data_IF_187441030377
#
_entry.id   IF_187441030377
#
_cell.length_a   1.000
_cell.length_b   1.000
_cell.length_c   1.000
_cell.angle_alpha   90.00
_cell.angle_beta   90.00
_cell.angle_gamma   90.00
#
_symmetry.space_group_name_H-M   'P 1'
#
loop_
_entity.id
_entity.type
_entity.pdbx_description
1 polymer ?
#
# COMPACT_ATOMS: atom_id res chain seq x y z
N UNK A 1 -5.21 3.81 13.22
CA UNK A 1 -5.18 5.19 12.63
C UNK A 1 -6.48 5.27 11.48
N UNK A 2 -6.78 6.45 11.83
CA UNK A 2 -7.70 7.06 10.62
C UNK A 2 -7.86 8.38 10.93
N UNK A 3 -8.18 9.11 10.34
CA UNK A 3 -8.58 10.97 10.19
C UNK A 3 -9.60 11.86 11.48
N UNK A 4 -9.71 11.96 12.03
CA UNK A 4 -9.82 12.28 13.55
C UNK A 4 -11.29 12.60 13.22
N UNK A 5 -12.28 12.84 12.31
CA UNK A 5 -13.68 12.40 12.38
C UNK A 5 -14.28 11.06 12.74
N UNK A 6 -13.65 10.62 12.33
CA UNK A 6 -14.11 8.88 12.39
C UNK A 6 -13.87 8.40 14.03
N UNK A 7 -12.64 9.35 14.79
CA UNK A 7 -12.60 8.81 16.17
C UNK A 7 -13.21 8.34 16.97
N UNK A 8 -14.37 9.26 17.34
CA UNK A 8 -15.60 8.38 18.33
C UNK A 8 -16.23 7.14 17.62
N UNK A 9 -16.48 7.07 16.55
CA UNK A 9 -17.32 6.30 15.31
C UNK A 9 -16.53 4.45 16.00
N UNK A 10 -14.90 4.96 15.64
CA UNK A 10 -14.36 3.63 15.70
C UNK A 10 -14.48 2.86 17.18
N UNK A 11 -14.10 4.12 18.10
CA UNK A 11 -13.91 3.62 19.50
C UNK A 11 -15.36 3.38 20.23
N UNK A 12 -16.18 3.79 19.70
CA UNK A 12 -17.77 3.73 20.05
C UNK A 12 -18.47 1.79 19.49
N UNK A 13 -18.21 1.89 17.79
CA UNK A 13 -18.65 0.76 17.56
C UNK A 13 -17.60 -0.24 17.15
N UNK A 14 -16.48 0.25 17.04
CA UNK A 14 -15.41 -1.55 16.85
C UNK A 14 -14.72 -1.79 18.51
N UNK A 15 -15.09 -0.95 19.04
CA UNK A 15 -14.20 -0.48 20.35
C UNK A 15 -12.94 -1.31 20.44
N UNK A 16 -12.16 -0.35 19.75
CA UNK A 16 -10.93 -0.33 19.32
C UNK A 16 -9.99 1.12 19.99
N UNK A 17 -8.95 0.89 20.11
CA UNK A 17 -8.11 2.24 20.32
C UNK A 17 -7.52 3.41 18.97
N UNK A 18 -8.22 4.36 19.39
CA UNK A 18 -7.53 5.41 18.12
C UNK A 18 -6.44 6.41 19.27
N UNK A 19 -6.06 6.71 17.82
CA UNK A 19 -4.87 7.75 18.07
C UNK A 19 -4.91 8.93 18.13
N UNK A 20 -5.87 9.18 17.08
CA UNK A 20 -6.70 11.06 17.30
C UNK A 20 -7.99 10.65 17.03
N UNK A 21 -9.04 11.86 17.86
CA UNK A 21 -10.22 12.04 18.22
C UNK A 21 -10.97 13.22 17.68
N UNK A 22 -12.44 13.28 17.86
CA UNK A 22 -12.96 14.27 17.60
C UNK A 22 -13.17 15.95 18.89
N UNK A 23 -12.59 15.58 19.36
CA UNK A 23 -12.03 16.49 20.74
C UNK A 23 -11.32 17.48 20.60
N UNK A 24 -10.24 16.92 19.44
CA UNK A 24 -9.15 18.23 18.99
C UNK A 24 -8.25 18.79 19.61
N UNK A 25 -8.34 18.32 20.83
CA UNK A 25 -7.39 19.05 21.76
C UNK A 25 -5.99 19.41 21.63
N UNK A 26 -5.53 18.24 20.90
CA UNK A 26 -3.61 18.31 20.28
C UNK A 26 -3.56 18.62 19.27
N UNK A 27 -3.51 19.76 18.77
CA UNK A 27 -3.36 20.04 17.01
C UNK A 27 -2.14 19.44 16.55
N UNK A 28 -0.51 19.40 17.49
CA UNK A 28 0.68 18.57 16.72
C UNK A 28 0.12 17.22 16.79
N UNK A 29 -0.42 16.27 17.52
CA UNK A 29 -1.06 14.76 17.08
C UNK A 29 -1.69 14.85 15.77
N UNK A 30 -3.03 15.30 15.64
CA UNK A 30 -3.19 15.44 14.54
C UNK A 30 -2.48 15.99 13.31
N UNK A 31 -1.79 17.03 13.27
CA UNK A 31 -0.59 17.21 12.24
C UNK A 31 0.35 16.45 11.99
N UNK A 32 0.75 15.13 13.08
CA UNK A 32 1.66 14.32 12.75
C UNK A 32 0.63 13.10 12.06
N UNK A 33 0.01 12.77 12.24
CA UNK A 33 -1.52 11.73 11.16
C UNK A 33 -1.77 12.58 10.00
N UNK A 34 -1.92 13.95 9.85
CA UNK A 34 -2.24 14.32 8.86
C UNK A 34 -0.48 14.25 7.72
N UNK A 35 0.57 14.45 8.18
CA UNK A 35 1.78 14.30 7.79
C UNK A 35 2.16 12.94 7.30
N UNK A 36 1.48 11.72 8.24
CA UNK A 36 1.83 9.90 7.51
C UNK A 36 0.46 9.94 6.77
N UNK A 37 -0.54 10.86 6.47
CA UNK A 37 -1.39 10.31 5.17
C UNK A 37 -1.25 10.83 4.30
N UNK A 38 -0.19 12.33 3.93
CA UNK A 38 -0.28 13.23 2.80
C UNK A 38 1.14 12.86 2.17
N UNK A 39 2.26 12.07 3.20
CA UNK A 39 3.87 11.75 2.69
C UNK A 39 3.65 10.55 1.55
N UNK A 40 5.14 10.42 1.70
CA UNK A 40 4.80 9.19 0.48
C UNK A 40 4.98 7.52 1.72
N UNK A 41 5.01 6.66 1.17
CA UNK A 41 4.56 5.17 1.63
C UNK A 41 6.32 5.17 2.95
N UNK A 42 7.62 5.12 2.56
CA UNK A 42 8.32 5.34 3.11
C UNK A 42 8.50 6.28 4.50
N UNK A 43 8.50 7.51 4.28
CA UNK A 43 7.97 8.48 5.62
C UNK A 43 7.13 8.11 6.26
N UNK A 44 5.67 7.76 5.84
CA UNK A 44 4.54 7.47 6.08
C UNK A 44 4.97 6.23 7.59
N UNK A 45 5.86 5.18 6.94
CA UNK A 45 5.81 3.77 7.60
C UNK A 45 6.94 4.25 8.59
N UNK A 46 7.67 4.98 8.77
CA UNK A 46 8.41 5.63 9.66
C UNK A 46 7.69 6.21 10.57
N UNK A 47 6.49 6.86 10.55
CA UNK A 47 5.68 7.84 11.01
C UNK A 47 4.74 6.79 12.44
N UNK A 48 3.92 5.78 11.34
CA UNK A 48 3.35 4.89 11.67
C UNK A 48 3.76 4.07 12.44
N UNK A 49 5.52 3.16 12.56
CA UNK A 49 5.77 2.61 13.15
C UNK A 49 6.39 2.96 14.39
N UNK A 50 6.94 4.80 14.71
CA UNK A 50 6.91 5.43 15.63
C UNK A 50 6.08 5.68 16.81
N UNK A 51 4.67 5.89 16.15
CA UNK A 51 3.45 5.68 16.57
C UNK A 51 3.13 4.36 17.34
N UNK A 52 3.37 2.93 17.15
CA UNK A 52 3.00 1.92 17.07
C UNK A 52 1.79 1.41 16.66
N UNK A 53 1.49 1.72 15.00
CA UNK A 53 -0.10 1.42 14.57
C UNK A 53 0.12 -0.05 13.60
N UNK A 54 -1.02 -0.46 14.37
CA UNK A 54 -1.39 -1.68 13.50
C UNK A 54 -1.92 -1.65 12.48
N UNK A 55 -3.07 -0.99 11.63
CA UNK A 55 -4.41 -0.66 11.10
C UNK A 55 -4.37 0.87 10.71
N UNK A 56 -4.78 0.94 9.49
CA UNK A 56 -5.07 2.47 8.95
C UNK A 56 -6.42 1.76 8.40
N UNK A 57 -7.37 2.92 8.87
CA UNK A 57 -8.66 2.99 8.06
C UNK A 57 -8.71 4.07 7.30
N UNK A 58 -9.47 3.56 6.01
CA UNK A 58 -9.46 4.94 5.00
C UNK A 58 -11.47 4.92 4.18
N UNK A 59 -11.59 5.99 4.53
CA UNK A 59 -13.23 6.05 4.00
C UNK A 59 -12.12 6.30 2.05
N UNK A 60 -13.57 5.56 0.97
CA UNK A 60 -13.17 5.61 -0.34
C UNK A 60 -14.68 5.96 -0.99
N UNK A 61 -14.67 7.23 -1.41
CA UNK A 61 -16.19 6.94 -2.18
C UNK A 61 -16.28 6.79 -3.67
N UNK A 62 -15.48 6.22 -4.39
CA UNK A 62 -15.03 6.44 -5.83
C UNK A 62 -16.32 5.32 -6.19
N UNK A 63 -15.85 4.10 -5.93
CA UNK A 63 -16.95 3.07 -6.46
C UNK A 63 -19.08 3.95 -6.42
N UNK A 64 -19.07 4.21 -5.48
CA UNK A 64 -20.30 4.93 -5.18
C UNK A 64 -21.00 5.89 -5.50
N UNK A 65 -20.02 7.41 -5.56
CA UNK A 65 -20.44 8.57 -5.08
C UNK A 65 -19.92 9.24 -4.12
N UNK A 66 -20.03 8.51 -3.23
CA UNK A 66 -19.96 9.25 -1.75
C UNK A 66 -18.96 10.49 -1.62
N UNK A 67 -19.91 11.74 -1.63
CA UNK A 67 -18.37 13.28 -1.20
C UNK A 67 -18.45 13.23 -0.29
N UNK A 68 -17.87 12.60 0.96
CA UNK A 68 -17.78 12.64 2.28
C UNK A 68 -16.74 11.63 2.11
N UNK A 69 -15.47 11.27 1.29
CA UNK A 69 -14.52 10.67 1.32
C UNK A 69 -13.01 11.18 1.66
N UNK A 70 -11.93 10.62 2.16
CA UNK A 70 -10.96 11.46 2.71
C UNK A 70 -10.22 11.69 1.48
N UNK A 71 -10.36 11.40 0.50
CA UNK A 71 -9.67 12.53 -0.95
C UNK A 71 -9.99 13.60 -0.67
N UNK A 72 -11.55 13.87 -0.80
CA UNK A 72 -11.94 15.37 -0.47
C UNK A 72 -11.45 16.14 0.35
N UNK A 73 -11.06 15.17 1.47
CA UNK A 73 -11.03 16.04 2.94
C UNK A 73 -9.05 16.25 3.13
N UNK A 74 -8.82 15.42 2.01
CA UNK A 74 -7.02 15.67 1.69
C UNK A 74 -6.51 16.76 2.11
N UNK A 75 -6.69 18.12 1.39
CA UNK A 75 -6.28 18.95 1.50
C UNK A 75 -6.30 19.72 2.58
N UNK A 76 -7.44 19.15 3.65
CA UNK A 76 -7.28 19.82 5.12
C UNK A 76 -6.59 19.61 5.67
N UNK A 77 -6.24 18.08 5.34
CA UNK A 77 -4.80 16.88 6.66
C UNK A 77 -3.35 17.28 5.79
N UNK A 78 -3.55 18.04 4.64
CA UNK A 78 -1.68 19.03 3.95
C UNK A 78 -1.88 19.68 4.72
N UNK A 79 -2.76 20.86 4.77
CA UNK A 79 -2.99 22.10 5.61
C UNK A 79 -2.47 22.25 7.03
N UNK A 80 -3.68 21.19 7.92
CA UNK A 80 -2.63 20.72 9.39
C UNK A 80 -1.28 20.62 9.44
N UNK A 81 -0.72 19.54 8.68
CA UNK A 81 0.21 19.25 8.55
C UNK A 81 1.39 20.07 8.28
N UNK A 82 1.03 20.71 7.26
CA UNK A 82 2.31 22.11 6.86
C UNK A 82 2.04 23.14 7.94
N UNK A 83 1.14 23.25 8.99
CA UNK A 83 1.16 24.26 9.65
C UNK A 83 1.97 23.90 11.14
N UNK A 84 2.42 22.88 11.12
CA UNK A 84 3.10 22.01 12.05
C UNK A 84 4.45 21.77 11.42
N UNK A 85 4.78 20.95 10.40
CA UNK A 85 5.84 20.33 9.59
C UNK A 85 5.96 21.26 8.31
N UNK A 86 6.79 22.61 8.44
CA UNK A 86 6.06 23.62 6.80
C UNK A 86 7.56 23.14 6.00
N UNK A 87 8.58 22.32 6.71
CA UNK A 87 10.24 21.97 5.82
C UNK A 87 9.15 20.50 5.03
N UNK A 88 8.81 19.55 5.52
CA UNK A 88 8.57 18.39 5.00
C UNK A 88 7.52 18.24 4.25
N UNK A 89 6.02 19.01 4.35
CA UNK A 89 5.02 18.89 3.82
C UNK A 89 4.68 20.76 3.59
N UNK A 90 4.27 20.79 2.01
CA UNK A 90 3.95 21.95 1.32
C UNK A 90 2.65 21.49 0.39
N UNK A 91 1.51 22.85 0.91
CA UNK A 91 0.45 22.59 0.14
C UNK A 91 0.40 22.59 -1.44
N UNK A 92 1.44 23.87 -1.98
CA UNK A 92 1.76 23.82 -3.61
C UNK A 92 2.47 22.38 -4.31
N UNK A 93 2.81 21.30 -3.95
CA UNK A 93 3.33 20.32 -3.97
C UNK A 93 2.17 19.22 -4.93
N UNK A 94 0.85 19.43 -3.81
CA UNK A 94 -0.09 18.47 -4.31
C UNK A 94 -0.82 19.11 -5.63
N UNK A 95 -0.92 20.50 -5.88
CA UNK A 95 -1.08 20.82 -7.25
C UNK A 95 -0.71 21.06 -8.39
N UNK A 96 -1.35 20.99 -9.75
CA UNK A 96 -0.39 20.83 -10.32
C UNK A 96 -0.10 22.35 -11.30
N UNK A 97 0.90 22.54 -12.08
CA UNK A 97 1.17 23.81 -12.41
C UNK A 97 0.51 25.04 -12.87
N UNK A 98 -0.84 24.13 -12.75
CA UNK A 98 -2.01 25.33 -13.09
C UNK A 98 -2.77 25.56 -12.03
N UNK A 99 -2.18 25.24 -11.03
CA UNK A 99 -3.29 25.32 -9.42
C UNK A 99 -4.50 24.39 -9.08
N UNK A 100 -4.45 23.33 -10.53
CA UNK A 100 -5.38 22.53 -10.35
C UNK A 100 -5.62 21.33 -9.27
N UNK A 101 -6.49 20.67 -8.33
CA UNK A 101 -5.81 19.37 -7.63
C UNK A 101 -6.62 18.49 -8.04
N UNK A 102 -6.03 17.61 -8.88
CA UNK A 102 -6.24 16.55 -10.03
C UNK A 102 -5.65 14.82 -9.32
N UNK A 103 -6.91 14.36 -9.65
CA UNK A 103 -6.43 13.15 -9.56
C UNK A 103 -6.11 11.73 -10.64
N UNK A 104 -5.84 12.15 -11.73
CA UNK A 104 -5.77 11.82 -13.20
C UNK A 104 -4.48 12.08 -13.73
N UNK A 105 -4.10 11.48 -14.86
CA UNK A 105 -2.57 11.27 -14.95
C UNK A 105 -1.75 12.54 -15.14
N UNK A 106 -2.71 13.79 -15.07
CA UNK A 106 -2.05 15.20 -14.89
C UNK A 106 -1.91 15.78 -13.71
N UNK A 107 -2.43 14.69 -12.81
CA UNK A 107 -2.02 15.00 -10.83
C UNK A 107 -0.57 15.12 -10.95
N UNK A 108 -0.28 16.00 -9.81
CA UNK A 108 1.06 16.41 -9.16
C UNK A 108 1.52 15.03 -8.50
N UNK A 109 2.59 14.57 -9.44
CA UNK A 109 3.35 13.76 -8.67
C UNK A 109 3.76 13.41 -7.36
N UNK A 110 3.59 14.56 -6.38
CA UNK A 110 3.61 13.90 -4.79
C UNK A 110 2.43 13.82 -4.50
N UNK A 111 0.53 13.71 -4.94
CA UNK A 111 -0.36 13.62 -4.63
C UNK A 111 -0.74 12.20 -5.55
N UNK A 112 -0.10 11.60 -6.61
CA UNK A 112 0.21 10.06 -7.32
C UNK A 112 0.51 9.37 -6.03
N UNK A 113 1.73 9.66 -5.59
CA UNK A 113 2.79 9.33 -4.71
C UNK A 113 2.40 9.12 -3.26
N UNK A 114 1.54 10.07 -2.71
CA UNK A 114 1.44 9.99 -1.19
C UNK A 114 0.05 9.03 -0.77
N UNK A 115 0.72 8.63 0.56
CA UNK A 115 0.19 7.33 1.09
C UNK A 115 -1.46 7.10 0.79
N UNK A 116 -2.36 8.37 1.15
CA UNK A 116 -3.40 8.48 0.92
C UNK A 116 -4.12 7.95 -0.24
N UNK A 117 -3.35 8.40 -1.52
CA UNK A 117 -3.44 8.22 -2.49
C UNK A 117 -3.35 6.70 -2.77
N UNK A 118 -2.55 6.15 -2.44
CA UNK A 118 -1.97 4.43 -2.48
C UNK A 118 -3.02 3.83 -2.35
N UNK A 119 -3.46 4.07 -1.03
CA UNK A 119 -4.75 3.42 0.14
C UNK A 119 -5.58 3.64 -0.32
N UNK A 120 -6.48 4.82 -1.06
CA UNK A 120 -7.66 4.94 -1.25
C UNK A 120 -7.59 3.74 -2.66
N UNK A 121 -6.42 4.17 -3.37
CA UNK A 121 -6.95 3.41 -5.00
C UNK A 121 -6.10 1.86 -5.30
N UNK A 122 -5.76 1.10 -4.39
CA UNK A 122 -5.36 -0.03 -4.35
C UNK A 122 -5.87 -0.38 -4.99
N UNK A 123 -5.11 -1.61 -6.35
CA UNK A 123 -6.65 -1.96 -7.24
C UNK A 123 -7.72 -1.76 -7.71
N UNK A 124 -7.63 -0.18 -7.37
CA UNK A 124 -9.13 0.62 -8.15
C UNK A 124 -8.60 0.32 -9.77
N UNK A 125 -7.68 0.18 -10.23
CA UNK A 125 -7.01 0.74 -11.52
C UNK A 125 -7.76 -0.54 -12.58
N UNK A 126 -8.27 -1.51 -11.64
CA UNK A 126 -8.45 -2.67 -12.69
C UNK A 126 -10.09 -2.50 -12.60
N UNK A 127 -10.71 -2.06 -11.37
CA UNK A 127 -12.13 -2.29 -11.59
C UNK A 127 -12.66 -1.83 -12.52
N UNK A 128 -13.76 -2.11 -13.70
CA UNK A 128 -14.62 -1.51 -14.39
C UNK A 128 -15.89 -1.95 -13.71
N UNK A 129 -16.59 -0.59 -13.68
CA UNK A 129 -18.07 0.01 -13.14
C UNK A 129 -18.91 -0.36 -13.79
N UNK A 130 -18.22 0.23 -15.43
CA UNK A 130 -20.12 0.32 -15.90
C UNK A 130 -18.90 -0.95 -17.30
N UNK A 131 -20.01 -1.40 -17.84
CA UNK A 131 -19.73 -2.54 -18.95
C UNK A 131 -18.85 -1.41 -19.98
N UNK A 132 -19.18 -0.67 -20.27
CA UNK A 132 -18.69 0.35 -21.40
C UNK A 132 -17.39 1.15 -20.85
N UNK A 133 -17.66 1.42 -19.97
CA UNK A 133 -16.88 2.62 -18.53
C UNK A 133 -15.64 2.24 -18.89
N UNK A 134 -14.66 3.27 -18.76
CA UNK A 134 -12.99 2.61 -18.53
C UNK A 134 -12.56 2.48 -17.47
N UNK A 135 -11.55 1.38 -16.75
CA UNK A 135 -11.39 0.74 -15.09
C UNK A 135 -10.41 1.93 -14.87
N UNK A 136 -10.97 2.01 -13.79
CA UNK A 136 -10.14 2.75 -12.46
C UNK A 136 -10.54 4.07 -12.86
N UNK A 137 -12.67 4.58 -12.66
CA UNK A 137 -12.73 5.61 -12.87
C UNK A 137 -13.68 5.69 -11.78
N UNK A 138 -13.01 6.98 -11.44
CA UNK A 138 -13.71 7.67 -9.71
C UNK A 138 -14.66 8.46 -10.32
N UNK A 139 -16.06 7.78 -9.66
CA UNK A 139 -17.47 8.65 -9.73
C UNK A 139 -17.81 9.61 -9.11
N UNK A 140 -17.17 9.92 -8.15
CA UNK A 140 -17.22 11.27 -7.18
C UNK A 140 -16.17 12.20 -7.77
N UNK A 141 -15.33 12.20 -8.55
CA UNK A 141 -14.54 13.22 -9.13
C UNK A 141 -14.19 13.17 -10.29
N UNK A 142 -15.20 12.45 -11.21
CA UNK A 142 -15.53 11.94 -13.02
C UNK A 142 -14.06 12.15 -13.59
N UNK A 143 -13.54 11.45 -13.38
CA UNK A 143 -11.81 11.27 -13.66
C UNK A 143 -11.36 9.70 -13.61
N UNK A 144 -10.35 9.51 -14.76
CA UNK A 144 -9.30 8.24 -14.33
C UNK A 144 -8.34 8.67 -13.76
N UNK A 145 -8.29 7.54 -13.30
CA UNK A 145 -7.31 7.41 -11.99
C UNK A 145 -5.44 7.67 -12.74
N UNK A 146 -5.09 8.61 -12.55
CA UNK A 146 -3.55 8.48 -13.06
C UNK A 146 -2.75 7.06 -13.14
N UNK A 147 -2.46 6.64 -11.66
CA UNK A 147 -1.60 5.75 -11.39
C UNK A 147 -2.53 4.77 -11.01
N UNK A 148 -2.36 3.77 -12.11
CA UNK A 148 -3.35 2.32 -11.85
C UNK A 148 -2.66 1.14 -11.47
N UNK A 149 -1.52 1.12 -11.79
CA UNK A 149 -0.25 -0.16 -11.50
C UNK A 149 0.49 0.56 -10.30
N UNK A 150 0.25 0.03 -9.10
CA UNK A 150 1.39 0.05 -7.85
C UNK A 150 0.71 -0.95 -6.60
N UNK A 151 1.99 -1.45 -5.85
CA UNK A 151 1.78 -2.50 -4.95
C UNK A 151 2.12 -1.64 -3.62
N UNK A 152 1.61 -1.87 -2.71
CA UNK A 152 1.92 -1.15 -1.50
C UNK A 152 3.38 -2.32 -0.68
N UNK A 153 4.43 -1.58 -0.39
CA UNK A 153 5.51 -2.42 0.00
C UNK A 153 5.15 -2.81 2.10
N UNK A 154 5.17 -1.44 2.85
CA UNK A 154 4.92 -2.12 4.05
C UNK A 154 3.64 -1.79 4.87
N UNK A 155 2.02 -1.45 3.79
CA UNK A 155 1.14 -2.21 3.98
C UNK A 155 0.39 -3.30 3.07
N UNK A 156 -0.72 -4.25 3.90
CA UNK A 156 -1.32 -4.76 2.75
C UNK A 156 -3.14 -4.98 2.83
N UNK A 157 -3.56 -4.87 2.44
CA UNK A 157 -5.20 -5.09 2.54
C UNK A 157 -5.53 -5.58 3.05
N UNK A 158 -6.11 -5.29 4.59
CA UNK A 158 -6.91 -6.12 5.83
C UNK A 158 -8.02 -6.89 5.35
N UNK A 159 -8.82 -5.87 4.98
CA UNK A 159 -10.29 -5.75 4.87
C UNK A 159 -10.84 -4.39 4.02
N UNK A 160 -11.87 -5.04 3.09
CA UNK A 160 -12.25 -3.47 2.08
C UNK A 160 -13.84 -4.30 2.02
N UNK A 161 -14.62 -3.06 2.14
CA UNK A 161 -16.51 -3.22 2.54
C UNK A 161 -16.95 -3.40 0.88
N UNK A 162 -17.85 -4.36 0.63
CA UNK A 162 -18.55 -4.22 -0.33
C UNK A 162 -18.87 -3.52 -1.46
N UNK A 163 -19.18 -2.58 -1.13
CA UNK A 163 -18.81 -1.30 -2.35
C UNK A 163 -17.68 -0.41 -1.83
N UNK A 164 -16.62 -1.00 -1.10
CA UNK A 164 -15.93 -0.44 -1.03
C UNK A 164 -15.49 0.85 -0.77
N UNK A 165 -16.71 1.32 0.51
CA UNK A 165 -16.71 2.95 1.05
C UNK A 165 -15.47 2.64 2.60
N UNK A 166 -15.42 1.30 2.95
CA UNK A 166 -14.25 1.48 4.01
C UNK A 166 -13.27 0.52 3.71
N UNK A 167 -12.08 1.02 3.49
CA UNK A 167 -10.87 0.40 3.56
C UNK A 167 -9.87 0.26 4.79
N UNK A 168 -9.29 -0.88 5.03
CA UNK A 168 -8.60 -1.22 5.99
C UNK A 168 -7.48 -1.99 6.02
N UNK A 169 -6.41 -1.88 5.95
CA UNK A 169 -5.04 -2.25 5.94
C UNK A 169 -4.25 -2.48 7.35
N UNK A 170 -2.83 -3.16 6.99
CA UNK A 170 -2.81 -3.79 8.00
C UNK A 170 -1.23 -3.01 7.93
N UNK A 171 -0.51 -2.93 8.59
CA UNK A 171 0.65 -1.77 8.48
C UNK A 171 1.90 -3.26 9.29
N UNK A 172 2.60 -3.80 7.99
CA UNK A 172 3.45 -5.12 8.32
C UNK A 172 4.44 -4.30 9.77
N UNK A 173 5.13 -4.84 10.55
CA UNK A 173 6.16 -4.53 11.40
C UNK A 173 7.63 -4.92 11.24
N UNK A 174 8.39 -4.32 11.41
CA UNK A 174 9.71 -4.45 11.01
C UNK A 174 10.31 -5.63 11.32
N UNK A 175 10.00 -6.27 11.60
CA UNK A 175 10.18 -8.01 12.03
C UNK A 175 9.96 -8.56 10.91
N UNK A 176 8.90 -8.56 10.17
CA UNK A 176 8.16 -8.83 8.79
C UNK A 176 9.66 -8.89 8.03
N UNK A 177 10.45 -7.55 7.80
CA UNK A 177 11.15 -7.12 6.79
C UNK A 177 12.98 -7.85 6.88
N UNK A 178 12.80 -8.73 7.60
CA UNK A 178 13.93 -9.20 8.35
C UNK A 178 15.10 -10.18 7.17
N UNK A 179 14.70 -10.27 5.88
CA UNK A 179 14.94 -10.43 4.93
C UNK A 179 15.21 -9.76 3.65
N UNK A 180 15.86 -8.75 3.97
CA UNK A 180 16.16 -7.82 2.41
C UNK A 180 16.25 -8.33 1.24
N UNK A 181 15.60 -7.97 0.10
CA UNK A 181 16.16 -8.49 -1.19
C UNK A 181 17.07 -7.82 -1.49
N UNK A 182 18.54 -8.33 -1.72
CA UNK A 182 19.72 -8.24 -2.08
C UNK A 182 19.61 -7.78 -3.57
N UNK A 183 20.09 -6.41 -4.42
CA UNK A 183 20.45 -6.65 -5.81
C UNK A 183 21.18 -7.49 -6.38
N UNK A 184 21.05 -7.88 -7.62
CA UNK A 184 22.24 -9.11 -7.60
C UNK A 184 23.89 -8.50 -7.96
N UNK A 185 23.63 -7.14 -8.02
CA UNK A 185 24.90 -6.14 -8.29
C UNK A 185 25.89 -6.82 -6.65
N UNK A 186 24.71 -7.00 -5.57
CA UNK A 186 25.34 -6.55 -4.45
C UNK A 186 25.65 -7.87 -3.66
N UNK A 187 25.88 -8.85 -4.53
CA UNK A 187 25.64 -10.17 -4.02
C UNK A 187 26.74 -10.77 -4.50
N UNK A 188 28.09 -10.68 -3.57
CA UNK A 188 29.34 -12.01 -3.55
C UNK A 188 29.80 -12.74 -4.25
N UNK A 189 28.13 -13.76 -4.23
CA UNK A 189 28.17 -14.62 -4.82
C UNK A 189 27.48 -15.28 -6.47
N UNK A 190 28.38 -15.04 -7.33
CA UNK A 190 27.30 -15.06 -8.65
C UNK A 190 26.80 -16.26 -8.88
N UNK A 191 25.62 -15.75 -9.01
CA UNK A 191 24.43 -16.78 -9.52
C UNK A 191 24.58 -17.92 -10.31
N UNK A 192 24.88 -19.10 -10.29
CA UNK A 192 24.71 -20.07 -11.10
C UNK A 192 23.51 -20.60 -11.99
N UNK A 193 23.46 -19.99 -13.27
CA UNK A 193 22.36 -20.10 -14.29
C UNK A 193 21.37 -21.78 -14.03
N UNK A 194 21.24 -22.22 -12.96
CA UNK A 194 19.79 -23.43 -12.71
C UNK A 194 18.67 -23.18 -12.90
N UNK A 195 18.75 -23.64 -14.68
CA UNK A 195 17.09 -23.83 -14.55
C UNK A 195 16.51 -25.32 -14.28
N UNK A 196 15.41 -24.90 -13.53
CA UNK A 196 14.33 -25.51 -12.74
C UNK A 196 13.90 -26.89 -13.57
N UNK A 197 13.97 -27.93 -13.32
CA UNK A 197 13.46 -29.15 -13.89
C UNK A 197 12.64 -30.21 -13.54
N UNK A 198 11.59 -29.29 -12.54
CA UNK A 198 10.52 -29.62 -11.62
C UNK A 198 9.57 -29.38 -12.53
N UNK A 199 8.64 -30.37 -12.52
CA UNK A 199 7.29 -30.67 -13.31
C UNK A 199 6.03 -31.43 -12.30
N UNK A 200 4.71 -31.19 -12.65
CA UNK A 200 3.84 -31.58 -11.60
C UNK A 200 4.44 -33.19 -11.19
N UNK A 201 4.59 -33.90 -11.97
CA UNK A 201 5.03 -35.19 -12.19
C UNK A 201 6.31 -35.72 -11.95
N UNK A 202 7.17 -34.62 -11.70
CA UNK A 202 8.69 -34.58 -11.53
C UNK A 202 9.07 -33.33 -11.10
N UNK A 203 9.15 -34.17 -9.55
CA UNK A 203 8.83 -33.19 -8.10
C UNK A 203 10.63 -33.07 -7.90
N UNK A 204 11.73 -34.00 -8.33
CA UNK A 204 12.86 -34.03 -7.50
C UNK A 204 13.81 -32.64 -7.74
N UNK A 205 14.56 -32.57 -6.50
CA UNK A 205 15.39 -31.37 -6.95
C UNK A 205 16.81 -31.67 -7.43
N UNK A 206 18.02 -31.11 -7.65
CA UNK A 206 19.28 -30.97 -8.69
C UNK A 206 19.98 -30.48 -7.08
N UNK A 207 21.09 -31.23 -7.19
CA UNK A 207 21.93 -31.18 -6.23
C UNK A 207 23.43 -31.38 -7.20
N UNK A 208 24.14 -30.49 -7.09
CA UNK A 208 25.53 -30.26 -8.19
C UNK A 208 26.22 -31.37 -7.70
N UNK A 209 26.35 -31.75 -7.13
CA UNK A 209 27.47 -32.85 -6.29
C UNK A 209 26.76 -33.90 -6.02
N UNK A 210 26.05 -34.24 -6.58
CA UNK A 210 25.57 -36.11 -6.10
C UNK A 210 25.89 -36.92 -6.20
N UNK A 211 26.47 -37.86 -5.45
CA UNK A 211 27.05 -39.03 -5.79
C UNK A 211 26.33 -40.01 -6.93
N UNK A 212 26.93 -40.55 -7.61
CA UNK A 212 26.10 -41.63 -8.43
C UNK A 212 26.12 -42.86 -8.07
N UNK A 213 24.85 -43.48 -7.95
CA UNK A 213 24.73 -45.13 -7.67
C UNK A 213 24.57 -46.06 -8.34
N UNK A 214 25.71 -46.38 -8.67
CA UNK A 214 25.70 -47.73 -9.24
C UNK A 214 25.39 -49.06 -8.57
N UNK A 215 24.46 -49.46 -9.05
CA UNK A 215 23.95 -50.70 -8.94
C UNK A 215 24.47 -52.10 -9.12
N UNK A 216 25.09 -53.09 -8.89
CA UNK A 216 25.48 -53.98 -9.57
C UNK A 216 24.83 -55.20 -10.21
N UNK A 217 25.58 -55.24 -11.44
CA UNK A 217 24.86 -56.19 -12.42
C UNK A 217 24.58 -57.32 -11.81
N UNK A 218 23.51 -58.35 -11.50
CA UNK A 218 23.33 -59.84 -11.14
C UNK A 218 24.19 -60.12 -12.27
N UNK A 219 24.86 -61.38 -11.88
CA UNK A 219 25.48 -62.09 -13.26
C UNK A 219 24.60 -63.28 -13.04
N UNK A 220 24.40 -63.42 -14.68
CA UNK A 220 23.56 -64.39 -14.99
C UNK A 220 24.01 -66.00 -15.07
N UNK A 221 23.88 -66.64 -14.32
CA UNK A 221 23.74 -67.76 -14.19
C UNK A 221 24.09 -68.69 -15.80
N UNK A 222 25.43 -68.97 -16.26
CA UNK A 222 25.28 -69.28 -17.46
C UNK A 222 24.25 -70.94 -16.96
N UNK A 223 23.11 -71.32 -17.86
CA UNK A 223 22.70 -72.73 -17.91
C UNK A 223 23.26 -73.34 -19.04
#
# INVERSE_FOLDING_TARGET
MSWWDYGYQIAGMANRTTLVDNNTWNNSHIALVGKAMSSTEEKSYEIMTSLDVDYVLVIFGGVIGYSGDDINKFLWMVRIAEGEHPKDIKESDYFTDRGEFRIDSEGAPALLNCLMYKLSYYRFGELKLDYRGPAGYDRTRNAIIGNKDFELTYLEEAYTTEHWLVRIYRVKKPNEFNRPSLKLSERILTPTNYITKKNPKRRKGYIRSRPTVIKGKRTKKLQ
#
